data_IF_939259690314
#
_entry.id   IF_939259690314
#
_cell.length_a   1.000
_cell.length_b   1.000
_cell.length_c   1.000
_cell.angle_alpha   90.00
_cell.angle_beta   90.00
_cell.angle_gamma   90.00
#
_symmetry.space_group_name_H-M   'P 1'
#
loop_
_entity.id
_entity.type
_entity.pdbx_description
1 polymer ?
#
# COMPACT_ATOMS: atom_id res chain seq x y z
N UNK A 1 -13.49 0.94 11.53
CA UNK A 1 -13.97 0.43 10.41
C UNK A 1 -12.69 1.27 9.52
N UNK A 2 -12.01 0.26 8.76
CA UNK A 2 -10.68 0.97 7.49
C UNK A 2 -11.44 2.05 6.18
N UNK A 3 -11.36 2.97 5.98
CA UNK A 3 -11.87 3.64 4.90
C UNK A 3 -11.01 3.27 3.86
N UNK A 4 -11.66 2.85 2.64
CA UNK A 4 -10.57 2.38 1.09
C UNK A 4 -10.83 3.16 0.61
N UNK A 5 -10.31 3.87 0.07
CA UNK A 5 -10.70 4.83 -1.27
C UNK A 5 -9.57 4.25 -2.88
N UNK A 6 -10.26 4.69 -3.86
CA UNK A 6 -9.87 4.27 -5.28
C UNK A 6 -9.14 5.43 -5.84
N UNK A 7 -7.86 5.39 -6.26
CA UNK A 7 -7.14 6.59 -7.00
C UNK A 7 -7.05 6.07 -8.39
N UNK A 8 -6.99 7.30 -9.05
CA UNK A 8 -6.24 6.50 -11.31
C UNK A 8 -5.10 7.33 -10.53
N UNK A 9 -4.14 6.30 -10.76
CA UNK A 9 -2.58 5.81 -10.88
C UNK A 9 -2.23 7.23 -11.62
N UNK A 10 -2.53 7.66 -12.39
CA UNK A 10 -2.27 8.55 -13.62
C UNK A 10 -2.21 9.77 -13.20
N UNK A 11 -3.31 10.17 -11.91
CA UNK A 11 -3.24 11.66 -11.42
C UNK A 11 -2.79 11.95 -10.07
N UNK A 12 -1.81 10.58 -9.56
CA UNK A 12 -2.03 10.51 -8.50
C UNK A 12 -0.47 11.22 -7.65
N UNK A 13 -0.40 11.53 -6.37
CA UNK A 13 0.31 12.46 -6.14
C UNK A 13 0.84 11.69 -4.46
N UNK A 14 1.87 10.75 -4.89
CA UNK A 14 2.41 10.05 -4.07
C UNK A 14 2.84 10.46 -2.32
N UNK A 15 2.65 11.72 -2.46
CA UNK A 15 3.04 12.68 -0.94
C UNK A 15 1.78 12.78 -0.60
N UNK A 16 0.72 13.09 -1.30
CA UNK A 16 -0.94 13.25 -0.63
C UNK A 16 -1.14 11.81 -0.30
N UNK A 17 -1.07 10.66 -1.03
CA UNK A 17 -1.75 9.19 -0.99
C UNK A 17 -0.82 8.90 0.30
N UNK A 18 0.14 9.29 0.69
CA UNK A 18 1.00 8.52 2.09
C UNK A 18 0.32 9.77 3.26
N UNK A 19 -0.04 10.74 2.95
CA UNK A 19 -0.59 11.45 4.34
C UNK A 19 -1.96 10.96 4.87
N UNK A 20 -2.39 10.64 3.65
CA UNK A 20 -4.12 9.63 3.49
C UNK A 20 -3.84 8.03 4.48
N UNK A 21 -2.57 7.62 3.78
CA UNK A 21 -2.49 6.71 4.55
C UNK A 21 -2.11 6.46 6.02
N UNK A 22 -1.25 7.49 6.13
CA UNK A 22 -0.80 7.88 7.72
C UNK A 22 -2.37 8.27 8.80
N UNK A 23 -3.20 9.06 7.76
CA UNK A 23 -4.17 9.58 8.38
C UNK A 23 -5.50 8.63 8.83
N UNK A 24 -5.02 7.13 8.63
CA UNK A 24 -5.78 5.49 8.43
C UNK A 24 -6.22 5.12 7.80
N UNK A 25 -6.17 5.81 6.34
CA UNK A 25 -6.86 5.29 5.05
C UNK A 25 -6.43 3.99 4.43
N UNK A 26 -6.70 3.05 3.60
CA UNK A 26 -6.18 2.16 2.92
C UNK A 26 -6.55 3.02 1.42
N UNK A 27 -5.95 3.24 0.40
CA UNK A 27 -5.14 3.46 -0.79
C UNK A 27 -5.37 2.24 -2.03
N UNK A 28 -6.20 1.88 -3.03
CA UNK A 28 -6.03 1.12 -3.99
C UNK A 28 -5.87 2.22 -5.08
N UNK A 29 -4.63 1.80 -5.46
CA UNK A 29 -4.34 2.37 -7.01
C UNK A 29 -4.82 1.57 -8.32
N UNK A 30 -5.61 1.96 -9.15
CA UNK A 30 -6.29 1.63 -10.22
C UNK A 30 -5.59 2.38 -11.86
N UNK A 31 -5.58 1.65 -12.57
CA UNK A 31 -5.42 2.44 -14.03
C UNK A 31 -6.55 1.86 -15.08
N UNK A 32 -7.33 2.81 -15.12
CA UNK A 32 -8.85 2.97 -15.32
C UNK A 32 -9.68 2.18 -14.34
N UNK A 33 -10.66 0.85 -14.63
CA UNK A 33 -11.64 0.46 -14.10
C UNK A 33 -10.47 -1.13 -13.28
N UNK A 34 -9.11 -0.83 -13.70
CA UNK A 34 -8.02 -2.17 -13.07
C UNK A 34 -7.32 -1.84 -12.14
N UNK A 35 -7.25 -2.27 -11.12
CA UNK A 35 -6.60 -2.04 -9.40
C UNK A 35 -5.45 -2.21 -9.36
N UNK A 36 -3.97 -1.71 -9.25
CA UNK A 36 -2.90 -2.34 -9.72
C UNK A 36 -2.19 -2.32 -8.61
N UNK A 37 -2.38 -1.58 -7.70
CA UNK A 37 -1.75 -1.73 -6.07
C UNK A 37 -2.49 -1.03 -5.12
N UNK A 38 -1.98 -1.34 -3.74
CA UNK A 38 -2.52 -1.29 -2.35
C UNK A 38 -1.33 -0.78 -1.40
N UNK A 39 -1.94 0.86 -1.40
CA UNK A 39 -0.91 0.93 -0.06
C UNK A 39 -2.05 1.25 0.92
N UNK A 40 -1.11 0.84 2.68
CA UNK A 40 -2.35 0.23 3.96
C UNK A 40 -0.89 1.08 4.52
N UNK A 41 -1.25 1.13 5.96
CA UNK A 41 -0.59 1.57 6.91
C UNK A 41 0.10 0.44 7.51
N UNK A 42 1.40 0.72 7.57
CA UNK A 42 2.04 -1.15 9.27
C UNK A 42 1.88 0.41 10.02
N UNK A 43 1.53 0.34 11.20
CA UNK A 43 0.32 0.18 11.98
C UNK A 43 2.24 1.20 12.95
N UNK A 44 2.38 2.42 12.85
CA UNK A 44 3.25 3.07 13.19
C UNK A 44 3.15 2.54 14.98
N UNK A 45 3.92 1.76 15.29
CA UNK A 45 4.05 1.57 16.86
C UNK A 45 4.97 2.65 17.56
N UNK A 46 4.32 3.32 18.33
CA UNK A 46 5.37 4.50 18.98
C UNK A 46 6.59 3.88 19.11
N UNK A 47 7.91 4.72 19.19
CA UNK A 47 9.42 3.80 19.62
C UNK A 47 8.96 3.64 21.07
N UNK A 48 7.79 4.36 21.57
CA UNK A 48 7.53 3.84 22.99
C UNK A 48 6.77 2.81 23.80
N UNK A 49 6.59 1.68 22.12
CA UNK A 49 6.21 0.46 22.46
C UNK A 49 6.93 -0.53 22.33
N UNK A 50 8.41 -0.55 21.66
CA UNK A 50 9.40 -1.32 21.51
C UNK A 50 9.42 -2.23 22.70
N UNK A 51 9.59 -3.45 22.78
CA UNK A 51 10.00 -3.75 24.14
C UNK A 51 11.77 -3.71 24.66
N UNK A 52 12.05 -4.41 25.56
CA UNK A 52 13.91 -4.14 26.14
C UNK A 52 14.71 -4.29 25.06
N UNK A 53 14.04 -5.44 24.35
CA UNK A 53 15.37 -5.67 23.03
C UNK A 53 14.95 -4.79 21.76
N UNK A 54 14.42 -4.12 21.77
CA UNK A 54 13.97 -3.72 20.18
C UNK A 54 12.98 -4.30 19.77
N UNK A 55 12.13 -5.46 19.97
CA UNK A 55 11.40 -5.58 19.43
C UNK A 55 9.63 -5.35 19.70
N UNK A 56 9.06 -5.77 18.62
CA UNK A 56 7.81 -5.14 18.38
C UNK A 56 6.56 -6.02 19.52
N UNK A 57 5.87 -5.54 20.08
CA UNK A 57 4.58 -6.45 21.00
C UNK A 57 4.46 -7.59 20.26
N UNK A 58 4.09 -9.14 20.42
CA UNK A 58 3.68 -9.99 19.77
C UNK A 58 2.53 -9.67 18.87
N UNK A 59 1.23 -9.16 19.74
CA UNK A 59 -0.05 -8.81 19.04
C UNK A 59 0.39 -7.60 17.58
N UNK A 60 1.34 -7.00 17.88
CA UNK A 60 2.11 -6.15 16.51
C UNK A 60 2.32 -6.62 15.51
N UNK A 61 3.32 -7.68 15.51
CA UNK A 61 3.84 -8.66 14.96
C UNK A 61 2.68 -9.53 14.24
N UNK A 62 1.85 -9.74 14.79
CA UNK A 62 0.47 -10.95 14.23
C UNK A 62 -0.17 -9.47 13.70
N UNK A 63 -0.46 -8.63 13.71
CA UNK A 63 -1.50 -7.94 12.83
C UNK A 63 -0.58 -7.17 11.73
N UNK A 64 0.69 -6.97 11.83
CA UNK A 64 1.77 -6.94 10.71
C UNK A 64 1.65 -7.97 9.47
N UNK A 65 1.61 -9.31 10.56
CA UNK A 65 1.87 -10.12 9.53
C UNK A 65 0.58 -10.93 8.77
N UNK A 66 -0.46 -10.48 9.55
CA UNK A 66 -2.23 -10.77 8.65
C UNK A 66 -2.38 -9.55 7.59
N UNK A 67 -1.57 -8.49 7.62
CA UNK A 67 -1.76 -7.50 6.81
C UNK A 67 -0.71 -7.54 5.54
N UNK A 68 0.37 -8.27 6.04
CA UNK A 68 1.11 -8.91 4.74
C UNK A 68 0.87 -9.95 4.16
N UNK A 69 0.18 -10.79 4.57
CA UNK A 69 -0.70 -11.57 4.26
C UNK A 69 -2.08 -11.61 3.49
N UNK A 70 -2.40 -10.46 3.63
CA UNK A 70 -4.08 -9.97 2.82
C UNK A 70 -3.31 -8.78 1.53
N UNK A 71 -2.17 -8.58 1.83
CA UNK A 71 -1.53 -7.85 0.72
C UNK A 71 -1.12 -9.15 -0.23
N UNK A 72 -0.47 -10.11 0.04
CA UNK A 72 -0.15 -10.81 -0.91
C UNK A 72 -1.50 -11.35 -1.39
N UNK A 73 -2.69 -12.14 -0.66
CA UNK A 73 -3.50 -12.73 -1.69
C UNK A 73 -4.21 -11.72 -2.33
N UNK A 74 -4.33 -10.12 -2.31
CA UNK A 74 -4.61 -9.02 -3.10
C UNK A 74 -4.00 -9.56 -4.36
N UNK A 75 -2.51 -9.21 -4.34
CA UNK A 75 -1.54 -9.37 -5.02
C UNK A 75 -1.49 -10.51 -6.02
N UNK A 76 -1.76 -11.89 -5.32
CA UNK A 76 -2.08 -12.99 -6.42
C UNK A 76 -3.25 -13.00 -7.74
N UNK A 77 -4.34 -12.05 -6.93
CA UNK A 77 -5.62 -11.49 -7.89
C UNK A 77 -5.52 -10.35 -9.10
N UNK A 78 -3.97 -9.98 -8.96
CA UNK A 78 -3.64 -8.93 -9.91
C UNK A 78 -2.64 -9.41 -11.00
N UNK A 79 -3.10 -8.90 -12.07
CA UNK A 79 -2.48 -9.40 -13.67
C UNK A 79 -0.41 -9.12 -13.56
N UNK A 80 0.18 -9.83 -13.82
CA UNK A 80 1.91 -9.75 -13.50
C UNK A 80 1.88 -8.34 -14.16
N UNK A 81 2.54 -7.56 -14.09
CA UNK A 81 2.53 -6.27 -14.61
C UNK A 81 4.14 -6.58 -15.20
N UNK A 82 4.31 -6.68 -16.36
CA UNK A 82 5.78 -6.67 -17.23
C UNK A 82 6.54 -5.68 -17.49
N UNK A 83 8.19 -5.77 -17.87
CA UNK A 83 9.53 -4.81 -17.92
C UNK A 83 8.59 -4.08 -18.69
N UNK A 84 7.62 -4.26 -19.99
CA UNK A 84 7.47 -3.60 -21.31
C UNK A 84 6.61 -2.26 -20.68
N UNK A 85 5.71 -3.43 -19.95
CA UNK A 85 4.37 -2.44 -19.35
C UNK A 85 4.86 -1.41 -18.39
N UNK A 86 5.95 -1.62 -17.77
CA UNK A 86 6.08 -0.65 -17.20
C UNK A 86 7.20 0.70 -17.90
N UNK A 87 7.80 -0.03 -18.71
CA UNK A 87 8.44 1.72 -19.86
C UNK A 87 7.31 2.18 -20.72
N UNK A 88 6.21 1.15 -20.94
CA UNK A 88 5.38 2.68 -21.42
C UNK A 88 4.75 3.40 -20.82
N UNK A 89 4.50 2.92 -19.71
CA UNK A 89 4.12 4.09 -18.29
C UNK A 89 4.96 5.07 -17.86
N UNK A 90 6.14 4.53 -18.20
CA UNK A 90 7.18 5.78 -18.03
C UNK A 90 7.45 6.98 -18.77
N UNK A 91 6.79 6.33 -20.13
CA UNK A 91 7.01 6.98 -21.53
C UNK A 91 5.56 8.13 -21.61
N UNK A 92 4.56 7.65 -21.05
CA UNK A 92 3.35 7.85 -20.99
C UNK A 92 3.24 9.32 -19.92
N UNK A 93 4.02 9.04 -19.13
CA UNK A 93 3.83 9.92 -17.76
C UNK A 93 4.94 11.24 -18.02
N UNK A 94 5.51 11.29 -19.26
CA UNK A 94 7.08 12.47 -19.98
C UNK A 94 5.89 13.02 -20.96
N UNK A 95 4.57 12.54 -21.52
CA UNK A 95 4.36 13.72 -22.46
C UNK A 95 2.95 14.58 -21.36
#
# INVERSE_FOLDING_TARGET
MVMTITVNVVDANLVELLAKVEAGEDVILAKGDTPVARLTTLASAPEQHLGDAGELPKQEQERRRALIEDIRDFRRTMPKVKTDEILEWKSEGRR
#
